data_IF_021727319743
#
_entry.id   IF_021727319743
#
_cell.length_a   1.000
_cell.length_b   1.000
_cell.length_c   1.000
_cell.angle_alpha   90.00
_cell.angle_beta   90.00
_cell.angle_gamma   90.00
#
_symmetry.space_group_name_H-M   'P 1'
#
loop_
_entity.id
_entity.type
_entity.pdbx_description
1 polymer ?
#
# COMPACT_ATOMS: atom_id res chain seq x y z
N UNK A 1 7.25 -24.13 5.66
CA UNK A 1 8.29 -24.14 4.41
C UNK A 1 8.41 -22.65 4.54
N UNK A 2 9.55 -22.72 5.31
CA UNK A 2 10.05 -20.90 5.60
C UNK A 2 10.72 -20.19 4.12
N UNK A 3 10.05 -19.28 3.72
CA UNK A 3 10.84 -18.54 2.50
C UNK A 3 11.50 -17.56 3.17
N UNK A 4 13.01 -17.80 2.99
CA UNK A 4 13.73 -16.53 3.46
C UNK A 4 13.80 -15.55 2.03
N UNK A 5 13.70 -13.92 2.27
CA UNK A 5 13.74 -13.19 1.71
C UNK A 5 14.95 -12.25 2.28
N UNK A 6 15.73 -12.59 1.19
CA UNK A 6 17.00 -11.60 0.82
C UNK A 6 17.19 -11.07 0.03
N UNK A 7 17.76 -9.46 0.16
CA UNK A 7 18.15 -8.62 -0.50
C UNK A 7 17.71 -8.29 -1.78
N UNK A 8 17.24 -8.93 -2.72
CA UNK A 8 16.82 -8.24 -4.32
C UNK A 8 15.36 -9.27 -4.89
N UNK A 9 15.36 -10.66 -4.58
CA UNK A 9 14.75 -11.61 -4.43
C UNK A 9 12.70 -10.99 -3.84
N UNK A 10 13.33 -10.89 -2.30
CA UNK A 10 12.12 -10.51 -1.44
C UNK A 10 11.61 -9.76 -2.21
N UNK A 11 11.54 -8.26 -2.83
CA UNK A 11 11.03 -7.95 -3.14
C UNK A 11 9.61 -8.16 -4.78
N UNK A 12 10.19 -8.80 -5.34
CA UNK A 12 9.28 -9.73 -6.04
C UNK A 12 8.54 -10.77 -6.26
N UNK A 13 8.43 -11.20 -4.79
CA UNK A 13 7.29 -11.59 -4.22
C UNK A 13 6.57 -11.19 -3.73
N UNK A 14 6.93 -9.84 -2.88
CA UNK A 14 5.93 -9.14 -2.56
C UNK A 14 5.04 -8.89 -3.85
N UNK A 15 5.87 -8.09 -4.46
CA UNK A 15 5.67 -7.47 -6.26
C UNK A 15 4.13 -8.39 -6.70
N UNK A 16 4.31 -9.57 -6.43
CA UNK A 16 3.63 -11.10 -7.31
C UNK A 16 2.33 -10.98 -6.65
N UNK A 17 2.08 -10.90 -4.90
CA UNK A 17 1.36 -10.95 -3.59
C UNK A 17 0.58 -9.66 -4.00
N UNK A 18 1.28 -8.53 -4.12
CA UNK A 18 0.49 -7.27 -4.33
C UNK A 18 -0.38 -7.75 -5.77
N UNK A 19 -0.35 -7.87 -6.60
CA UNK A 19 -0.91 -8.49 -8.06
C UNK A 19 -1.67 -9.20 -8.59
N UNK A 20 -1.33 -10.16 -7.12
CA UNK A 20 -2.36 -11.44 -6.80
C UNK A 20 -3.45 -10.81 -6.22
N UNK A 21 -3.50 -10.15 -5.10
CA UNK A 21 -4.45 -9.32 -4.17
C UNK A 21 -5.02 -8.39 -5.15
N UNK A 22 -4.40 -7.25 -5.65
CA UNK A 22 -5.15 -6.59 -6.61
C UNK A 22 -6.09 -6.92 -7.49
N UNK A 23 -6.08 -8.23 -8.05
CA UNK A 23 -6.52 -8.94 -9.76
C UNK A 23 -8.15 -9.56 -7.87
N UNK A 24 -7.78 -10.27 -7.18
CA UNK A 24 -8.56 -10.73 -6.35
C UNK A 24 -9.21 -10.01 -5.58
N UNK A 25 -9.45 -8.82 -4.79
CA UNK A 25 -9.98 -8.20 -4.26
C UNK A 25 -10.36 -6.67 -4.78
N UNK A 26 -9.65 -6.41 -5.81
CA UNK A 26 -10.34 -4.73 -6.06
C UNK A 26 -10.31 -5.25 -8.04
N UNK A 27 -10.02 -6.24 -8.13
CA UNK A 27 -10.32 -6.32 -9.93
C UNK A 27 -9.05 -5.32 -10.72
N UNK A 28 -8.35 -5.79 -10.17
CA UNK A 28 -7.19 -4.34 -10.76
C UNK A 28 -7.06 -3.11 -10.96
N UNK A 29 -8.56 -2.99 -9.85
CA UNK A 29 -8.10 -1.15 -9.92
C UNK A 29 -7.53 -0.16 -9.48
N UNK A 30 -6.43 -1.06 -8.49
CA UNK A 30 -5.53 -0.39 -7.80
C UNK A 30 -4.51 -0.23 -9.03
N UNK A 31 -3.39 1.17 -8.74
CA UNK A 31 -2.38 1.22 -9.92
C UNK A 31 -1.36 0.47 -9.58
N UNK A 32 -0.27 0.11 -11.28
CA UNK A 32 0.95 -0.32 -10.53
C UNK A 32 1.92 0.81 -9.83
N UNK A 33 2.45 0.11 -8.60
CA UNK A 33 2.78 0.83 -7.52
C UNK A 33 4.46 0.20 -7.38
N UNK A 34 5.25 0.81 -6.80
CA UNK A 34 6.79 -0.24 -6.31
C UNK A 34 6.24 -0.67 -4.88
N UNK A 35 6.52 -2.12 -4.70
CA UNK A 35 6.53 -2.62 -3.61
C UNK A 35 7.52 -3.64 -3.14
N UNK A 36 8.20 -3.48 -1.85
CA UNK A 36 9.30 -3.44 -1.39
C UNK A 36 9.49 -3.66 0.32
N UNK A 37 10.32 -4.25 0.00
CA UNK A 37 10.72 -4.74 1.67
C UNK A 37 12.31 -3.55 1.92
N UNK A 38 11.74 -3.38 3.58
CA UNK A 38 12.82 -2.06 4.19
C UNK A 38 13.32 -2.80 5.30
N UNK A 39 14.64 -3.06 5.41
CA UNK A 39 15.19 -3.19 6.65
C UNK A 39 15.22 -2.50 7.88
N UNK A 40 15.33 -1.03 7.25
CA UNK A 40 15.63 0.32 8.02
C UNK A 40 14.21 0.66 9.01
N UNK A 41 13.31 0.19 7.95
CA UNK A 41 11.89 0.36 8.82
C UNK A 41 11.59 -0.72 9.88
N UNK A 42 12.18 0.41 11.18
CA UNK A 42 11.79 -0.44 12.99
C UNK A 42 10.79 -0.27 13.39
N UNK A 43 9.86 1.02 12.96
CA UNK A 43 8.74 1.50 13.69
C UNK A 43 6.84 0.89 13.36
N UNK A 44 7.33 0.46 12.05
CA UNK A 44 5.53 0.22 11.53
C UNK A 44 6.32 -0.80 10.51
N UNK A 45 5.03 -2.46 10.74
CA UNK A 45 5.07 -3.13 10.06
C UNK A 45 4.95 -3.11 8.55
N UNK A 46 3.86 -2.21 8.44
CA UNK A 46 3.86 -1.44 7.10
C UNK A 46 3.69 0.03 6.80
N UNK A 47 3.91 0.12 5.40
CA UNK A 47 3.29 2.11 4.84
C UNK A 47 3.16 1.76 3.51
N UNK A 48 2.09 2.54 3.13
CA UNK A 48 1.64 3.05 2.04
C UNK A 48 2.30 4.79 2.27
N UNK A 49 2.86 5.28 1.14
CA UNK A 49 2.99 6.38 1.09
C UNK A 49 3.78 7.06 -0.27
N UNK A 50 3.71 8.64 -0.34
CA UNK A 50 4.33 9.38 -1.65
C UNK A 50 5.79 10.17 -0.95
N UNK A 51 6.50 9.66 -1.67
CA UNK A 51 7.78 10.53 -1.22
C UNK A 51 7.83 12.09 -1.77
N UNK A 52 7.18 12.44 -2.36
CA UNK A 52 6.55 13.66 -2.74
C UNK A 52 5.20 13.77 -2.97
N UNK A 53 5.17 15.34 -2.03
CA UNK A 53 3.37 15.63 -2.04
C UNK A 53 3.21 17.21 -3.35
N UNK A 54 3.24 17.19 -4.11
CA UNK A 54 3.64 18.43 -4.97
C UNK A 54 1.95 18.99 -4.26
N UNK A 55 2.70 20.44 -3.90
CA UNK A 55 1.24 20.95 -4.04
C UNK A 55 1.30 22.31 -4.76
N UNK A 56 0.48 22.36 -5.50
CA UNK A 56 0.06 23.08 -6.56
C UNK A 56 -0.96 23.92 -5.91
N UNK A 57 -0.56 25.32 -5.75
CA UNK A 57 -1.37 26.15 -5.02
C UNK A 57 -1.96 25.73 -3.55
N UNK A 58 -3.39 25.87 -3.10
CA UNK A 58 -3.40 25.12 -1.79
C UNK A 58 -4.32 23.54 -1.68
N UNK A 59 -3.76 22.94 -2.95
CA UNK A 59 -4.26 21.53 -2.71
C UNK A 59 -3.02 20.48 -3.12
N UNK A 60 -2.82 19.85 -2.12
CA UNK A 60 -1.58 18.36 -2.20
C UNK A 60 -2.44 17.55 -3.38
N UNK A 61 -0.97 17.73 -4.37
CA UNK A 61 -1.00 16.92 -5.71
C UNK A 61 -0.59 15.59 -5.66
N UNK A 62 -0.93 14.58 -5.62
CA UNK A 62 -0.55 13.41 -4.94
C UNK A 62 0.30 12.61 -6.39
N UNK A 63 1.55 12.85 -6.18
CA UNK A 63 2.70 11.97 -7.23
C UNK A 63 2.55 10.65 -7.55
N UNK A 64 1.95 9.77 -7.88
CA UNK A 64 1.58 8.94 -8.37
C UNK A 64 2.77 8.02 -8.66
N UNK A 65 3.79 8.79 -9.55
CA UNK A 65 4.88 7.74 -9.75
C UNK A 65 5.70 7.57 -8.64
N UNK A 66 5.69 8.65 -7.23
CA UNK A 66 6.47 8.09 -6.23
C UNK A 66 5.52 7.61 -4.46
N UNK A 67 4.20 6.85 -5.16
CA UNK A 67 3.57 6.61 -4.67
C UNK A 67 3.90 4.76 -4.66
N UNK A 68 4.25 4.27 -3.47
CA UNK A 68 4.76 2.72 -2.74
C UNK A 68 4.39 2.36 -1.87
N UNK A 69 4.06 0.96 -1.46
CA UNK A 69 3.89 0.30 -0.25
C UNK A 69 5.25 0.16 -0.14
N UNK A 70 5.66 -0.20 1.30
CA UNK A 70 6.96 -0.88 1.96
C UNK A 70 6.72 -1.59 2.88
N UNK A 71 7.30 -2.42 3.29
CA UNK A 71 7.06 -3.64 4.38
C UNK A 71 8.60 -3.86 4.90
N UNK A 72 8.43 -3.84 6.77
CA UNK A 72 9.66 -3.98 7.31
C UNK A 72 10.21 -5.18 7.37
N UNK A 73 11.14 -5.44 6.92
CA UNK A 73 12.53 -7.14 7.71
C UNK A 73 12.54 -6.98 8.98
N UNK A 74 12.02 -6.30 10.26
CA UNK A 74 12.32 -5.95 11.58
C UNK A 74 11.22 -7.12 11.92
N UNK A 75 10.09 -7.23 11.21
CA UNK A 75 8.83 -8.11 12.25
C UNK A 75 9.14 -9.52 11.20
N UNK A 76 9.56 -10.50 11.92
CA UNK A 76 9.29 -12.03 11.65
C UNK A 76 7.94 -12.42 11.11
N UNK A 77 7.56 -12.04 10.13
CA UNK A 77 5.68 -12.14 9.32
C UNK A 77 6.31 -13.72 8.10
N UNK A 78 5.15 -14.44 8.63
CA UNK A 78 4.71 -15.29 7.91
C UNK A 78 4.00 -14.68 6.87
N UNK A 79 3.59 -15.87 5.88
CA UNK A 79 3.03 -15.31 4.18
C UNK A 79 1.73 -15.06 4.79
N UNK A 80 0.52 -15.67 5.71
CA UNK A 80 -0.55 -14.74 6.14
C UNK A 80 -0.64 -13.37 6.55
N UNK A 81 0.45 -13.16 7.79
CA UNK A 81 0.91 -12.56 8.10
C UNK A 81 0.77 -10.89 7.32
N UNK A 82 1.65 -11.02 6.18
CA UNK A 82 2.59 -10.49 5.28
C UNK A 82 1.40 -10.10 4.34
N UNK A 83 0.32 -10.67 3.88
CA UNK A 83 -1.11 -10.95 2.90
C UNK A 83 -1.82 -9.71 3.77
N UNK A 84 -1.79 -9.75 5.28
CA UNK A 84 -2.83 -9.27 6.16
C UNK A 84 -2.22 -7.49 6.12
N UNK A 85 -0.86 -7.32 6.32
CA UNK A 85 -0.53 -6.06 6.33
C UNK A 85 -0.57 -5.51 4.72
N UNK A 86 -0.05 -5.99 3.82
CA UNK A 86 -0.25 -6.20 2.37
C UNK A 86 -1.32 -4.99 1.94
N UNK A 87 -2.70 -6.07 2.89
CA UNK A 87 -4.34 -5.81 2.02
C UNK A 87 -4.46 -4.34 3.27
N UNK A 88 -3.83 -4.23 3.93
CA UNK A 88 -4.14 -2.84 5.14
C UNK A 88 -3.17 -1.55 4.20
N UNK A 89 -1.96 -2.12 3.76
CA UNK A 89 -1.73 -0.66 3.17
C UNK A 89 -2.45 -0.74 1.64
N UNK A 90 -2.60 -1.59 1.09
CA UNK A 90 -3.58 -1.64 -0.13
C UNK A 90 -4.64 -1.04 0.11
N UNK A 91 -5.47 -0.71 1.22
CA UNK A 91 -6.19 -0.12 1.43
C UNK A 91 -6.16 1.49 1.38
N UNK A 92 -5.32 1.69 2.08
CA UNK A 92 -4.78 3.00 2.38
C UNK A 92 -4.69 3.67 0.46
N UNK A 93 -3.90 2.69 -0.01
CA UNK A 93 -3.74 3.49 -1.47
C UNK A 93 -5.15 3.98 -2.24
N UNK A 94 -6.23 2.51 -1.97
CA UNK A 94 -7.50 2.92 -2.96
C UNK A 94 -8.20 3.98 -2.31
N UNK A 95 -7.78 4.50 -0.65
CA UNK A 95 -8.56 5.73 -0.24
C UNK A 95 -7.73 6.89 -0.87
N UNK A 96 -6.25 6.82 -1.38
CA UNK A 96 -5.47 7.38 -2.42
C UNK A 96 -6.11 8.33 -3.37
N UNK A 97 -6.20 6.91 -4.40
CA UNK A 97 -6.05 6.78 -5.44
C UNK A 97 -7.78 7.71 -5.62
N UNK A 98 -8.71 7.48 -4.88
CA UNK A 98 -10.20 7.74 -4.80
C UNK A 98 -10.31 8.96 -4.12
N UNK A 99 -10.09 9.52 -3.62
CA UNK A 99 -10.02 11.21 -2.72
C UNK A 99 -10.73 10.54 -1.26
N UNK A 100 -10.73 9.72 -0.81
CA UNK A 100 -11.03 9.88 0.48
C UNK A 100 -9.66 9.57 1.88
N UNK A 101 -9.31 10.57 1.29
CA UNK A 101 -7.52 11.21 2.22
C UNK A 101 -8.09 11.62 3.51
N UNK A 102 -9.32 11.71 4.25
CA UNK A 102 -9.53 12.57 5.35
C UNK A 102 -9.90 12.04 6.63
N UNK A 103 -9.42 9.99 6.89
CA UNK A 103 -9.51 10.04 8.23
C UNK A 103 -8.65 8.65 7.86
N UNK A 104 -7.51 8.73 8.86
CA UNK A 104 -6.85 7.18 9.10
C UNK A 104 -7.57 6.13 8.97
N UNK A 105 -8.69 6.09 9.50
CA UNK A 105 -9.57 4.82 9.71
C UNK A 105 -11.23 5.17 9.41
N UNK A 106 -11.86 5.81 8.27
CA UNK A 106 -12.87 6.15 8.55
C UNK A 106 -14.11 5.53 7.87
N UNK A 107 -15.02 5.09 8.16
CA UNK A 107 -16.05 5.11 6.96
C UNK A 107 -16.44 5.56 6.04
N UNK A 108 -15.87 4.81 4.67
CA UNK A 108 -16.35 5.14 3.55
C UNK A 108 -17.94 5.42 3.63
N UNK A 109 -18.50 6.90 3.76
CA UNK A 109 -19.62 7.33 3.65
C UNK A 109 -19.69 7.43 2.22
N UNK A 110 -20.73 6.20 1.38
CA UNK A 110 -21.20 6.40 0.32
C UNK A 110 -21.76 7.91 0.36
N UNK A 111 -21.35 8.72 -0.73
CA UNK A 111 -22.04 9.74 -1.33
C UNK A 111 -23.62 8.92 -1.72
N UNK A 112 -24.23 8.94 -1.18
CA UNK A 112 -25.88 8.49 -1.39
C UNK A 112 -25.87 10.04 -0.69
N UNK A 113 -25.84 11.31 -1.61
CA UNK A 113 -26.62 12.60 -1.96
C UNK A 113 -28.03 12.02 -3.36
N UNK A 114 -28.85 11.24 -2.90
CA UNK A 114 -30.05 11.51 -3.69
C UNK A 114 -30.79 12.47 -3.25
N UNK A 115 -31.90 12.96 -4.34
CA UNK A 115 -32.47 14.09 -4.27
C UNK A 115 -31.98 15.43 -4.93
#
# INVERSE_FOLDING_TARGET
>A
MYYLFDGVEGSENVRLMYDELNKKYYGNALPKIKVRWDGRLKRVIGRAGVKWINVVGRKPEINMSSLAITLSKSYDLNYSDTQAVMLHEMLHIQLYVHGNLGKHHGTNRRANSGL
#
